data_IF_977187022960
#
_entry.id   IF_977187022960
#
_cell.length_a   1.000
_cell.length_b   1.000
_cell.length_c   1.000
_cell.angle_alpha   90.00
_cell.angle_beta   90.00
_cell.angle_gamma   90.00
#
_symmetry.space_group_name_H-M   'P 1'
#
loop_
_entity.id
_entity.type
_entity.pdbx_description
1 polymer ?
#
# COMPACT_ATOMS: atom_id res chain seq x y z
N UNK A 1 -87.29 -82.14 -79.41
CA UNK A 1 -86.92 -81.15 -78.99
C UNK A 1 -87.29 -79.86 -77.42
N UNK A 2 -86.70 -80.42 -76.71
CA UNK A 2 -86.85 -79.43 -75.26
C UNK A 2 -85.80 -79.25 -74.40
N UNK A 3 -84.71 -78.57 -75.41
CA UNK A 3 -83.65 -77.94 -74.02
C UNK A 3 -84.04 -76.57 -74.48
N UNK A 4 -84.41 -75.98 -73.55
CA UNK A 4 -84.68 -74.53 -73.50
C UNK A 4 -83.48 -73.58 -73.27
N UNK A 5 -82.30 -73.17 -73.84
CA UNK A 5 -80.88 -72.72 -73.57
C UNK A 5 -81.54 -71.03 -72.81
N UNK A 6 -82.63 -70.60 -72.91
CA UNK A 6 -83.02 -69.65 -72.42
C UNK A 6 -83.19 -69.48 -70.48
N UNK A 7 -83.73 -70.78 -71.06
CA UNK A 7 -83.95 -71.43 -69.09
C UNK A 7 -82.51 -71.75 -68.56
N UNK A 8 -82.01 -72.57 -69.16
CA UNK A 8 -80.13 -73.14 -69.10
C UNK A 8 -78.97 -72.06 -68.58
N UNK A 9 -79.41 -71.51 -69.28
CA UNK A 9 -78.01 -70.06 -69.42
C UNK A 9 -78.00 -69.31 -68.03
N UNK A 10 -79.21 -68.86 -67.79
CA UNK A 10 -79.68 -67.83 -66.79
C UNK A 10 -79.11 -67.86 -65.59
N UNK A 11 -79.02 -69.66 -64.84
CA UNK A 11 -78.02 -69.80 -63.30
C UNK A 11 -76.68 -68.97 -63.98
N UNK A 12 -75.54 -69.59 -64.97
CA UNK A 12 -74.92 -69.74 -65.17
C UNK A 12 -74.42 -68.29 -65.59
N UNK A 13 -75.03 -67.52 -66.55
CA UNK A 13 -74.91 -65.27 -66.48
C UNK A 13 -75.20 -65.26 -65.28
N UNK A 14 -75.74 -65.63 -64.24
CA UNK A 14 -75.89 -64.76 -62.94
C UNK A 14 -74.99 -64.93 -61.67
N UNK A 15 -74.26 -66.19 -62.18
CA UNK A 15 -73.25 -66.73 -61.33
C UNK A 15 -71.65 -65.21 -61.80
N UNK A 16 -72.03 -65.45 -63.39
CA UNK A 16 -71.12 -64.54 -63.92
C UNK A 16 -71.19 -63.38 -63.63
N UNK A 17 -71.91 -62.68 -63.72
CA UNK A 17 -71.98 -61.30 -63.67
C UNK A 17 -71.87 -60.86 -62.17
N UNK A 18 -72.74 -61.79 -61.39
CA UNK A 18 -72.89 -61.62 -59.97
C UNK A 18 -71.38 -61.59 -59.65
N UNK A 19 -69.91 -62.24 -60.11
CA UNK A 19 -69.04 -62.79 -59.93
C UNK A 19 -67.87 -61.81 -59.90
N UNK A 20 -68.30 -61.16 -61.42
CA UNK A 20 -66.90 -59.97 -61.96
C UNK A 20 -67.78 -58.69 -61.22
N UNK A 21 -69.09 -58.37 -60.67
CA UNK A 21 -69.28 -56.88 -60.65
C UNK A 21 -68.94 -57.02 -58.91
N UNK A 22 -68.60 -58.43 -58.02
CA UNK A 22 -68.15 -58.19 -56.59
C UNK A 22 -66.67 -57.96 -57.07
N UNK A 23 -65.97 -59.14 -58.28
CA UNK A 23 -64.68 -58.41 -58.05
C UNK A 23 -64.28 -58.00 -58.52
N UNK A 24 -64.80 -56.77 -59.67
CA UNK A 24 -64.78 -55.97 -59.67
C UNK A 24 -65.08 -54.20 -58.66
N UNK A 25 -65.52 -54.97 -57.87
CA UNK A 25 -65.68 -53.58 -56.85
C UNK A 25 -64.82 -54.03 -55.57
N UNK A 26 -64.35 -55.12 -55.12
CA UNK A 26 -63.25 -55.44 -54.52
C UNK A 26 -61.60 -54.66 -54.76
N UNK A 27 -61.96 -54.73 -56.15
CA UNK A 27 -60.19 -54.57 -57.00
C UNK A 27 -60.58 -53.04 -56.90
N UNK A 28 -61.50 -52.48 -56.96
CA UNK A 28 -61.48 -50.46 -57.30
C UNK A 28 -61.21 -49.92 -55.70
N UNK A 29 -61.96 -50.76 -54.70
CA UNK A 29 -61.74 -50.63 -53.34
C UNK A 29 -60.61 -50.93 -52.95
N UNK A 30 -59.78 -51.95 -53.33
CA UNK A 30 -58.25 -51.92 -53.08
C UNK A 30 -57.49 -50.79 -53.72
N UNK A 31 -57.61 -50.71 -54.80
CA UNK A 31 -56.68 -49.75 -55.46
C UNK A 31 -57.39 -48.07 -54.89
N UNK A 32 -57.95 -47.82 -54.32
CA UNK A 32 -58.25 -46.98 -53.46
C UNK A 32 -57.48 -46.32 -52.20
N UNK A 33 -58.08 -47.58 -51.43
CA UNK A 33 -57.77 -47.77 -50.24
C UNK A 33 -55.75 -47.49 -50.45
N UNK A 34 -55.49 -48.28 -51.34
CA UNK A 34 -53.89 -48.14 -51.69
C UNK A 34 -53.28 -47.01 -52.10
N UNK A 35 -54.18 -46.24 -52.57
CA UNK A 35 -54.17 -44.93 -53.31
C UNK A 35 -54.09 -43.90 -52.39
N UNK A 36 -54.83 -43.83 -51.10
CA UNK A 36 -54.99 -43.44 -50.33
C UNK A 36 -54.12 -43.48 -48.90
N UNK A 37 -53.46 -44.52 -48.84
CA UNK A 37 -52.23 -44.94 -47.84
C UNK A 37 -51.55 -44.21 -48.58
N UNK A 38 -50.81 -44.87 -49.58
CA UNK A 38 -49.60 -43.73 -50.55
C UNK A 38 -49.45 -42.32 -49.94
N UNK A 39 -50.59 -41.63 -50.47
CA UNK A 39 -51.22 -40.52 -50.58
C UNK A 39 -51.00 -39.51 -48.66
N UNK A 40 -51.72 -40.16 -47.96
CA UNK A 40 -50.99 -40.14 -46.43
C UNK A 40 -49.72 -40.42 -46.32
N UNK A 41 -48.49 -41.47 -46.81
CA UNK A 41 -47.75 -41.66 -46.37
C UNK A 41 -46.42 -40.55 -47.18
N UNK A 42 -46.69 -40.07 -47.97
CA UNK A 42 -46.17 -38.78 -48.45
C UNK A 42 -46.38 -37.34 -48.32
N UNK A 43 -47.69 -37.08 -47.80
CA UNK A 43 -48.04 -35.64 -46.94
C UNK A 43 -46.88 -36.08 -45.15
N UNK A 44 -46.77 -37.40 -45.00
CA UNK A 44 -46.23 -37.36 -43.83
C UNK A 44 -44.57 -37.47 -43.77
N UNK A 45 -44.03 -37.86 -44.74
CA UNK A 45 -42.81 -38.21 -44.79
C UNK A 45 -42.14 -36.27 -45.34
N UNK A 46 -43.34 -36.02 -45.95
CA UNK A 46 -42.62 -34.47 -46.69
C UNK A 46 -43.04 -33.71 -45.39
N UNK A 47 -44.14 -33.98 -44.32
CA UNK A 47 -44.37 -32.95 -43.04
C UNK A 47 -42.79 -33.05 -42.32
N UNK A 48 -42.93 -34.65 -41.63
CA UNK A 48 -41.43 -35.22 -40.86
C UNK A 48 -39.64 -34.67 -41.95
N UNK A 49 -40.16 -34.78 -43.06
CA UNK A 49 -38.29 -33.66 -43.49
C UNK A 49 -38.41 -32.52 -43.64
N UNK A 50 -39.99 -31.66 -43.83
CA UNK A 50 -39.65 -30.19 -43.56
C UNK A 50 -39.30 -29.78 -41.99
N UNK A 51 -40.15 -31.01 -40.91
CA UNK A 51 -39.61 -30.65 -39.63
C UNK A 51 -38.33 -31.12 -38.95
N UNK A 52 -37.69 -32.31 -39.63
CA UNK A 52 -36.35 -31.87 -39.37
C UNK A 52 -35.96 -30.95 -39.93
N UNK A 53 -35.70 -30.51 -41.46
CA UNK A 53 -34.98 -29.43 -41.53
C UNK A 53 -34.62 -28.25 -40.66
N UNK A 54 -36.51 -27.89 -40.10
CA UNK A 54 -36.56 -26.49 -39.26
C UNK A 54 -35.82 -27.13 -37.61
N UNK A 55 -35.70 -28.36 -37.20
CA UNK A 55 -34.85 -28.75 -36.18
C UNK A 55 -33.57 -28.54 -35.96
N UNK A 56 -32.85 -29.19 -37.17
CA UNK A 56 -31.34 -28.91 -37.70
C UNK A 56 -30.91 -27.29 -37.72
N UNK A 57 -31.56 -26.89 -38.15
CA UNK A 57 -31.98 -24.86 -38.44
C UNK A 57 -31.56 -24.32 -36.90
N UNK A 58 -32.74 -24.67 -36.18
CA UNK A 58 -32.84 -24.16 -34.93
C UNK A 58 -31.42 -24.59 -33.88
N UNK A 59 -31.35 -26.14 -34.09
CA UNK A 59 -30.15 -26.46 -33.29
C UNK A 59 -28.75 -25.96 -33.80
N UNK A 60 -28.19 -25.79 -34.94
CA UNK A 60 -27.10 -25.49 -35.45
C UNK A 60 -27.21 -23.69 -35.05
N UNK A 61 -28.67 -23.12 -34.81
CA UNK A 61 -28.80 -21.45 -34.08
C UNK A 61 -28.39 -21.23 -32.97
N UNK A 62 -29.08 -22.12 -32.17
CA UNK A 62 -28.75 -22.56 -30.74
C UNK A 62 -27.52 -22.82 -30.33
N UNK A 63 -26.72 -23.70 -30.97
CA UNK A 63 -25.66 -24.14 -31.08
C UNK A 63 -24.46 -22.66 -30.92
N UNK A 64 -25.01 -22.05 -32.20
CA UNK A 64 -23.36 -20.94 -32.47
C UNK A 64 -23.80 -19.69 -31.43
N UNK A 65 -25.21 -19.55 -30.53
CA UNK A 65 -25.62 -18.76 -29.48
C UNK A 65 -24.86 -18.86 -28.27
N UNK A 66 -24.99 -20.69 -28.23
CA UNK A 66 -24.66 -20.64 -26.81
C UNK A 66 -22.98 -20.98 -26.63
N UNK A 67 -22.51 -20.92 -27.75
CA UNK A 67 -20.92 -20.70 -27.41
C UNK A 67 -20.30 -19.44 -27.99
N UNK A 68 -20.95 -18.82 -28.51
CA UNK A 68 -20.60 -16.96 -27.89
C UNK A 68 -21.36 -16.67 -27.20
N UNK A 69 -22.23 -17.20 -26.42
CA UNK A 69 -22.63 -16.55 -24.85
C UNK A 69 -21.80 -17.11 -23.77
N UNK A 70 -21.30 -18.25 -24.10
CA UNK A 70 -19.97 -18.59 -23.18
C UNK A 70 -18.96 -17.94 -23.48
N UNK A 71 -18.05 -17.86 -24.23
CA UNK A 71 -17.34 -16.85 -25.12
C UNK A 71 -17.10 -15.65 -24.31
N UNK A 72 -18.38 -14.97 -24.34
CA UNK A 72 -18.54 -13.96 -23.83
C UNK A 72 -18.31 -14.25 -22.02
N UNK A 73 -18.86 -14.96 -21.74
CA UNK A 73 -19.18 -15.16 -20.27
C UNK A 73 -17.82 -15.46 -19.70
N UNK A 74 -16.95 -16.25 -20.21
CA UNK A 74 -15.20 -16.13 -19.99
C UNK A 74 -14.25 -14.84 -19.99
N UNK A 75 -14.68 -14.52 -21.33
CA UNK A 75 -14.03 -13.06 -21.44
C UNK A 75 -14.11 -11.79 -20.02
N UNK A 76 -15.80 -12.32 -19.59
CA UNK A 76 -16.22 -11.19 -19.00
C UNK A 76 -15.42 -11.75 -17.34
N UNK A 77 -15.44 -12.84 -17.76
CA UNK A 77 -15.21 -13.35 -16.01
C UNK A 77 -13.03 -13.01 -16.17
N UNK A 78 -12.34 -13.05 -17.03
CA UNK A 78 -11.56 -13.06 -16.77
C UNK A 78 -11.16 -11.41 -16.64
N UNK A 79 -11.83 -10.96 -17.44
CA UNK A 79 -11.79 -9.42 -16.98
C UNK A 79 -11.94 -9.06 -15.49
N UNK A 80 -13.14 -9.25 -14.76
CA UNK A 80 -13.22 -9.22 -13.64
C UNK A 80 -12.25 -9.81 -12.66
N UNK A 81 -11.73 -11.23 -13.02
CA UNK A 81 -10.41 -11.95 -12.54
C UNK A 81 -9.24 -10.70 -11.92
N UNK A 82 -9.00 -10.08 -13.50
CA UNK A 82 -7.69 -9.21 -13.47
C UNK A 82 -8.20 -7.56 -12.71
N UNK A 83 -9.25 -7.67 -13.07
CA UNK A 83 -9.68 -6.13 -11.74
C UNK A 83 -9.43 -6.57 -10.60
N UNK A 84 -9.90 -7.37 -9.70
CA UNK A 84 -10.01 -7.67 -8.69
C UNK A 84 -8.31 -7.94 -8.12
N UNK A 85 -7.69 -8.39 -8.84
CA UNK A 85 -6.46 -8.95 -8.64
C UNK A 85 -5.92 -7.30 -8.27
N UNK A 86 -5.94 -6.57 -9.29
CA UNK A 86 -5.67 -5.04 -9.50
C UNK A 86 -6.01 -4.18 -8.64
N UNK A 87 -7.14 -4.62 -7.99
CA UNK A 87 -7.61 -3.66 -6.83
C UNK A 87 -7.01 -4.03 -5.75
N UNK A 88 -7.27 -5.11 -5.60
CA UNK A 88 -6.12 -5.58 -4.18
C UNK A 88 -4.50 -5.29 -4.25
N UNK A 89 -4.30 -5.33 -5.48
CA UNK A 89 -2.49 -4.88 -5.29
C UNK A 89 -2.81 -2.98 -5.39
N UNK A 90 -3.21 -2.62 -5.89
CA UNK A 90 -3.20 -1.13 -5.58
C UNK A 90 -4.16 -0.56 -3.68
N UNK A 91 -4.95 -1.52 -3.25
CA UNK A 91 -5.15 -1.22 -2.17
C UNK A 91 -4.22 -1.53 -0.84
N UNK A 92 -3.34 -2.63 -1.46
CA UNK A 92 -2.24 -3.05 -0.31
C UNK A 92 -1.69 -2.13 -0.56
N UNK A 93 -0.82 -1.27 -2.11
CA UNK A 93 0.51 -0.84 -1.90
C UNK A 93 0.20 0.52 -1.16
N UNK A 94 -1.88 1.03 -1.12
CA UNK A 94 -1.87 2.59 -0.41
C UNK A 94 -1.83 2.16 0.91
N UNK A 95 -2.36 1.60 1.51
CA UNK A 95 -2.59 0.42 2.45
C UNK A 95 -0.71 0.69 3.78
N UNK A 96 0.13 0.16 2.69
CA UNK A 96 1.44 0.06 2.62
C UNK A 96 1.88 1.57 3.02
N UNK A 97 1.64 2.04 1.77
CA UNK A 97 2.09 3.58 1.51
C UNK A 97 1.99 4.79 3.00
N UNK A 98 0.39 4.06 3.30
CA UNK A 98 -0.16 5.84 4.71
C UNK A 98 0.68 4.46 6.05
N UNK A 99 0.61 3.37 6.08
CA UNK A 99 1.20 2.63 7.09
C UNK A 99 2.73 3.35 7.35
N UNK A 100 3.81 3.34 6.31
CA UNK A 100 5.15 3.69 6.42
C UNK A 100 5.27 5.13 6.69
N UNK A 101 4.20 5.63 6.16
CA UNK A 101 4.52 7.25 5.96
C UNK A 101 4.19 8.05 7.63
N UNK A 102 3.48 6.92 8.23
CA UNK A 102 3.41 7.11 9.63
C UNK A 102 4.48 6.71 10.51
N UNK A 103 4.88 4.97 10.12
CA UNK A 103 5.75 4.69 11.03
C UNK A 103 7.32 4.83 10.92
N UNK A 104 7.48 5.53 9.87
CA UNK A 104 9.32 6.05 9.66
C UNK A 104 9.22 7.24 10.55
N UNK A 105 8.68 8.20 10.51
CA UNK A 105 9.28 9.56 11.61
C UNK A 105 8.70 8.71 12.67
N UNK A 106 8.30 8.02 13.15
CA UNK A 106 7.81 7.76 14.60
C UNK A 106 9.11 6.50 15.16
N UNK A 107 9.73 5.64 14.34
CA UNK A 107 10.93 4.74 14.40
C UNK A 107 11.94 5.79 14.20
N UNK A 108 12.34 6.72 13.47
CA UNK A 108 14.22 7.30 13.23
C UNK A 108 13.54 8.77 14.69
N UNK A 109 12.57 8.95 15.02
CA UNK A 109 12.58 10.18 16.00
C UNK A 109 12.79 9.36 17.26
N UNK A 110 12.34 7.63 17.57
CA UNK A 110 12.69 6.85 18.70
C UNK A 110 14.50 6.79 18.62
N UNK A 111 14.88 6.23 17.74
CA UNK A 111 16.17 5.80 17.72
C UNK A 111 17.14 6.86 17.56
N UNK A 112 16.69 8.04 17.41
CA UNK A 112 17.58 9.44 17.15
C UNK A 112 17.12 10.21 18.65
N UNK A 113 15.98 9.61 19.60
CA UNK A 113 16.16 10.03 20.97
C UNK A 113 16.65 8.71 22.06
N UNK A 114 16.85 7.68 21.24
CA UNK A 114 18.03 6.57 21.42
C UNK A 114 19.72 6.55 21.49
N UNK A 115 19.51 7.51 20.94
CA UNK A 115 21.19 7.92 20.83
C UNK A 115 21.87 7.25 19.55
N UNK A 116 20.97 6.77 18.60
CA UNK A 116 21.56 5.93 17.96
C UNK A 116 22.04 6.43 16.70
N UNK A 117 21.32 7.36 16.28
CA UNK A 117 21.68 8.76 15.33
C UNK A 117 22.94 9.98 16.07
N UNK A 118 23.77 9.95 15.76
CA UNK A 118 25.14 10.80 16.40
C UNK A 118 25.53 11.66 14.90
N UNK A 119 25.98 12.90 15.24
CA UNK A 119 27.11 13.49 14.14
C UNK A 119 28.18 12.87 14.67
N UNK A 120 28.88 12.73 13.28
CA UNK A 120 30.04 12.01 13.59
C UNK A 120 31.38 12.65 13.54
N UNK A 121 31.13 14.32 14.02
CA UNK A 121 31.85 15.42 14.40
C UNK A 121 31.52 15.54 15.81
N UNK A 122 30.22 15.38 16.29
CA UNK A 122 30.46 15.71 17.44
C UNK A 122 30.17 14.82 18.67
N UNK A 123 30.84 13.21 18.14
CA UNK A 123 31.38 12.10 18.68
C UNK A 123 32.64 12.14 18.35
N UNK A 124 33.21 12.35 17.26
CA UNK A 124 34.93 12.33 17.37
C UNK A 124 35.39 13.84 17.97
N UNK A 125 34.77 14.80 18.69
CA UNK A 125 34.90 16.29 19.72
C UNK A 125 34.64 15.24 21.04
N UNK A 126 33.88 14.36 21.26
CA UNK A 126 33.39 14.00 22.35
C UNK A 126 34.61 12.60 23.32
N UNK A 127 35.09 12.09 22.00
CA UNK A 127 36.28 10.85 22.06
C UNK A 127 37.21 11.34 22.36
N UNK A 128 37.62 12.23 21.01
CA UNK A 128 38.82 12.51 20.75
C UNK A 128 39.17 13.67 21.25
N UNK A 129 38.57 14.59 20.94
CA UNK A 129 39.30 16.22 20.67
C UNK A 129 39.43 16.61 23.04
N UNK A 130 38.04 16.24 23.28
CA UNK A 130 37.75 16.33 24.69
C UNK A 130 38.75 15.98 25.32
N UNK A 131 39.00 14.68 25.40
CA UNK A 131 40.30 14.00 26.78
C UNK A 131 41.81 14.39 26.40
N UNK A 132 41.83 14.75 25.09
CA UNK A 132 43.30 14.96 24.14
C UNK A 132 43.64 16.25 25.15
N UNK A 133 42.08 17.54 25.26
CA UNK A 133 42.40 18.67 25.77
C UNK A 133 42.35 18.65 27.15
N UNK A 134 41.45 17.64 28.07
CA UNK A 134 41.18 17.75 29.07
C UNK A 134 42.84 17.46 29.96
N UNK A 135 43.67 16.48 28.95
CA UNK A 135 44.89 16.05 29.59
C UNK A 135 45.97 17.03 29.09
N UNK A 136 45.68 17.91 28.05
CA UNK A 136 46.66 18.93 27.94
C UNK A 136 46.60 19.96 28.58
N UNK A 137 45.21 19.90 29.70
CA UNK A 137 44.90 21.23 30.83
C UNK A 137 45.67 20.36 31.84
N UNK A 138 45.48 19.56 32.15
CA UNK A 138 46.22 18.98 33.21
C UNK A 138 47.41 18.53 33.04
N UNK A 139 48.19 18.61 32.06
CA UNK A 139 49.95 19.08 31.94
C UNK A 139 50.14 20.39 31.98
N UNK A 140 49.38 21.21 31.62
CA UNK A 140 49.73 22.78 32.07
C UNK A 140 49.87 23.33 33.52
N UNK A 141 48.46 22.04 34.30
CA UNK A 141 48.27 22.31 35.60
C UNK A 141 49.66 22.31 36.57
N UNK A 142 50.12 20.84 36.03
CA UNK A 142 51.40 20.16 36.68
C UNK A 142 52.59 21.02 36.00
N UNK A 143 52.78 21.45 35.26
CA UNK A 143 53.62 22.34 34.85
C UNK A 143 54.06 23.70 35.70
N UNK A 144 52.78 24.40 36.10
CA UNK A 144 52.32 25.53 36.30
C UNK A 144 53.02 25.36 38.23
N UNK A 145 52.14 23.82 38.85
CA UNK A 145 52.32 23.23 40.34
C UNK A 145 53.83 22.50 40.57
N UNK A 146 54.71 22.75 39.03
CA UNK A 146 55.99 22.17 39.67
C UNK A 146 56.83 23.09 39.35
N UNK A 147 56.34 24.25 39.03
CA UNK A 147 57.09 25.85 38.92
C UNK A 147 56.91 26.56 40.16
N UNK A 148 55.61 26.49 40.71
CA UNK A 148 55.44 26.90 42.12
C UNK A 148 56.13 25.93 43.20
N UNK A 149 56.22 24.40 42.89
CA UNK A 149 57.47 24.00 44.19
C UNK A 149 58.91 24.94 44.02
N UNK A 150 58.93 24.41 42.83
CA UNK A 150 60.38 25.27 42.48
C UNK A 150 60.55 26.20 42.84
N UNK A 151 59.57 27.73 42.87
CA UNK A 151 59.95 28.64 43.15
C UNK A 151 59.86 28.91 44.58
N UNK A 152 58.69 27.93 45.78
CA UNK A 152 58.64 28.11 46.97
C UNK A 152 60.36 27.52 47.34
N UNK A 153 60.63 26.71 46.79
CA UNK A 153 61.85 26.21 47.31
C UNK A 153 63.18 26.86 47.37
N UNK A 154 63.01 27.76 46.22
CA UNK A 154 63.95 29.01 45.48
C UNK A 154 64.00 30.44 47.12
N UNK A 155 62.44 30.42 47.35
CA UNK A 155 62.14 31.10 48.22
C UNK A 155 62.66 30.92 49.39
N UNK A 156 62.71 29.71 49.75
CA UNK A 156 63.07 29.20 51.30
C UNK A 156 64.58 29.11 51.22
N UNK A 157 65.31 28.68 50.20
CA UNK A 157 66.73 28.42 50.45
C UNK A 157 66.89 30.22 50.59
N UNK A 158 66.73 31.47 49.38
CA UNK A 158 67.03 32.38 49.60
C UNK A 158 66.88 33.03 51.28
N UNK A 159 65.73 32.57 51.60
CA UNK A 159 65.02 33.27 52.79
C UNK A 159 66.36 32.22 53.77
N UNK A 160 66.76 31.25 53.90
CA UNK A 160 67.70 30.79 54.76
C UNK A 160 69.09 31.11 54.61
N UNK A 161 69.26 31.41 53.33
CA UNK A 161 70.77 32.30 53.41
C UNK A 161 70.57 33.59 54.06
N UNK A 162 69.61 34.06 53.98
CA UNK A 162 69.10 35.45 54.30
C UNK A 162 69.38 35.44 55.98
N UNK A 163 68.76 34.09 55.91
CA UNK A 163 68.24 33.85 57.79
C UNK A 163 70.33 33.85 58.08
N UNK A 164 70.92 33.18 57.72
CA UNK A 164 72.44 32.61 58.27
C UNK A 164 73.25 33.65 57.76
N UNK A 165 73.25 34.47 56.86
CA UNK A 165 73.52 35.61 56.85
C UNK A 165 73.54 36.46 57.78
N UNK A 166 72.37 36.95 58.36
CA UNK A 166 72.30 37.86 59.41
C UNK A 166 72.53 36.82 60.67
N UNK A 167 72.71 35.92 60.96
CA UNK A 167 72.85 35.28 62.50
C UNK A 167 74.39 35.60 62.17
N UNK A 168 74.82 35.59 61.30
CA UNK A 168 76.67 35.50 60.99
C UNK A 168 77.15 36.96 61.02
N UNK A 169 75.61 38.20 60.60
CA UNK A 169 76.35 39.61 61.06
C UNK A 169 75.76 39.87 62.60
N UNK A 170 74.86 39.04 63.12
CA UNK A 170 75.03 38.96 64.43
C UNK A 170 76.38 38.85 65.41
N UNK A 171 76.92 37.51 64.85
CA UNK A 171 78.13 37.11 65.36
C UNK A 171 79.13 38.28 65.34
N UNK A 172 79.02 39.00 64.03
CA UNK A 172 79.85 40.09 63.65
C UNK A 172 79.74 41.54 64.62
N UNK A 173 78.13 41.56 64.52
CA UNK A 173 77.42 42.87 65.28
C UNK A 173 77.44 42.98 66.92
N UNK A 174 77.87 41.70 67.65
CA UNK A 174 78.00 41.64 69.14
C UNK A 174 80.07 41.85 69.22
N UNK A 175 80.42 42.16 68.04
CA UNK A 175 81.82 42.48 68.14
C UNK A 175 82.07 43.82 67.66
N UNK A 176 80.82 44.51 67.29
CA UNK A 176 81.06 45.90 66.75
C UNK A 176 79.87 46.68 67.68
N UNK A 177 79.20 46.09 68.69
CA UNK A 177 78.49 46.50 69.61
C UNK A 177 79.04 47.30 70.58
N UNK A 178 79.81 47.73 70.60
CA UNK A 178 80.75 48.35 71.63
C UNK A 178 81.49 49.51 71.65
N UNK A 179 80.94 49.96 70.44
CA UNK A 179 81.43 51.93 69.38
C UNK A 179 80.41 51.66 68.75
N UNK A 180 79.74 52.86 68.98
CA UNK A 180 79.04 53.97 68.28
C UNK A 180 77.53 53.38 68.35
N UNK A 181 77.14 53.96 69.18
CA UNK A 181 75.42 54.02 69.46
C UNK A 181 75.30 55.64 69.09
N UNK A 182 73.99 56.13 68.92
CA UNK A 182 73.59 57.51 69.02
C UNK A 182 73.00 58.17 67.47
N UNK A 183 71.29 57.89 67.30
CA UNK A 183 70.22 59.18 66.58
C UNK A 183 70.33 58.65 65.21
N UNK A 184 69.13 58.67 64.51
CA UNK A 184 67.81 59.14 65.16
C UNK A 184 66.52 59.74 64.01
N UNK A 185 65.68 59.15 64.06
CA UNK A 185 64.23 59.16 63.38
C UNK A 185 64.21 59.82 62.29
N UNK A 186 63.42 59.30 61.36
CA UNK A 186 61.88 59.85 60.73
C UNK A 186 62.12 61.23 59.53
N UNK A 187 61.41 60.72 58.57
CA UNK A 187 60.79 61.67 58.00
C UNK A 187 59.46 61.34 57.37
N UNK A 188 58.42 61.41 56.75
CA UNK A 188 57.44 60.72 55.65
C UNK A 188 57.70 61.47 54.28
N UNK A 189 56.99 61.30 53.32
CA UNK A 189 56.36 61.99 52.25
C UNK A 189 55.89 60.42 51.35
N UNK A 190 54.44 61.03 51.07
CA UNK A 190 53.42 61.85 50.60
C UNK A 190 53.49 61.38 49.18
N UNK A 191 52.49 61.87 48.79
CA UNK A 191 51.90 61.84 47.29
C UNK A 191 51.50 60.68 46.18
N UNK A 192 50.57 60.66 45.49
CA UNK A 192 49.31 61.92 45.03
C UNK A 192 48.26 61.09 44.35
N UNK A 193 46.99 61.30 44.26
CA UNK A 193 45.98 60.84 43.33
C UNK A 193 46.06 60.99 42.03
N UNK A 194 45.23 60.40 41.16
CA UNK A 194 44.56 60.49 39.96
C UNK A 194 45.11 60.41 38.21
N UNK A 195 44.76 61.19 37.62
CA UNK A 195 43.15 60.55 37.37
C UNK A 195 42.55 59.92 35.93
N UNK A 196 41.96 60.28 35.32
CA UNK A 196 41.01 59.71 33.86
C UNK A 196 40.83 58.30 33.17
N UNK A 197 39.83 57.82 32.47
CA UNK A 197 38.67 58.91 31.55
C UNK A 197 38.42 57.33 31.07
N UNK A 198 36.51 57.59 30.83
CA UNK A 198 36.17 57.83 29.98
C UNK A 198 36.26 56.67 28.65
N UNK A 199 34.25 56.31 28.82
CA UNK A 199 33.88 56.41 27.73
C UNK A 199 32.29 55.10 27.67
N UNK A 200 31.14 55.48 28.40
CA UNK A 200 30.83 55.99 26.63
C UNK A 200 30.38 54.61 25.49
N UNK A 201 29.35 54.16 25.32
CA UNK A 201 27.96 54.46 24.75
C UNK A 201 27.33 53.14 24.85
N UNK A 202 26.09 53.21 25.30
CA UNK A 202 24.62 52.46 24.12
C UNK A 202 24.56 51.49 23.70
N UNK A 203 23.18 50.89 24.07
CA UNK A 203 22.40 50.51 23.21
C UNK A 203 20.95 50.78 23.96
N UNK A 204 20.00 51.21 23.26
CA UNK A 204 18.70 51.35 23.71
C UNK A 204 17.81 50.63 22.36
N UNK A 205 16.95 49.99 23.22
CA UNK A 205 15.16 49.85 22.88
C UNK A 205 14.87 49.95 21.37
N UNK A 206 13.74 49.02 20.87
CA UNK A 206 12.42 48.56 21.92
C UNK A 206 11.68 47.34 20.67
N UNK A 207 10.76 46.73 21.16
CA UNK A 207 9.92 46.07 20.16
C UNK A 207 8.99 47.16 19.35
N UNK A 208 7.84 46.43 18.57
CA UNK A 208 6.32 45.53 18.61
C UNK A 208 6.22 45.71 17.22
N UNK A 209 5.37 44.55 16.71
CA UNK A 209 3.89 44.27 16.23
C UNK A 209 3.00 44.34 14.81
N UNK A 210 2.49 43.29 14.47
CA UNK A 210 1.09 42.95 13.78
C UNK A 210 1.58 42.91 12.39
N UNK A 211 0.35 42.73 11.23
CA UNK A 211 -0.69 41.93 11.71
C UNK A 211 -1.32 40.94 10.48
N UNK A 212 -2.23 40.18 10.39
CA UNK A 212 -3.12 39.56 9.39
C UNK A 212 -2.62 38.24 8.66
N UNK A 213 -4.20 37.60 8.89
CA UNK A 213 -4.28 36.46 7.89
C UNK A 213 -4.90 36.53 6.44
N UNK A 214 -5.68 35.78 5.57
CA UNK A 214 -6.42 34.79 5.29
C UNK A 214 -6.52 33.48 4.56
N UNK A 215 -7.03 32.14 5.16
CA UNK A 215 -7.45 31.25 4.60
C UNK A 215 -7.68 30.99 3.21
N UNK A 216 -7.65 29.61 2.63
CA UNK A 216 -8.41 28.91 1.70
C UNK A 216 -7.77 27.56 1.37
N UNK A 217 -9.24 26.54 1.33
CA UNK A 217 -9.37 25.58 0.93
C UNK A 217 -11.25 25.93 0.24
N UNK A 218 -11.27 24.75 -0.78
CA UNK A 218 -11.05 23.24 -1.00
C UNK A 218 -11.17 22.75 -2.36
N UNK A 219 -9.89 21.87 -2.67
CA UNK A 219 -10.71 21.20 -3.83
C UNK A 219 -10.32 19.47 -3.30
N UNK A 220 -11.18 18.54 -3.83
CA UNK A 220 -10.95 17.48 -3.38
C UNK A 220 -12.25 16.23 -3.60
N UNK A 221 -12.76 16.47 -4.42
CA UNK A 221 -14.40 15.56 -3.97
C UNK A 221 -14.58 15.22 -5.78
N UNK A 222 -13.63 14.30 -6.38
CA UNK A 222 -14.19 13.16 -7.88
C UNK A 222 -13.33 12.42 -7.52
N UNK A 223 -13.93 11.26 -6.87
CA UNK A 223 -12.73 9.80 -7.57
C UNK A 223 -14.24 8.95 -6.72
N UNK A 224 -14.71 9.18 -5.62
CA UNK A 224 -15.62 8.22 -4.99
C UNK A 224 -17.48 7.86 -5.53
N UNK A 225 -17.26 8.55 -6.52
CA UNK A 225 -19.01 8.54 -6.97
C UNK A 225 -19.42 7.09 -7.93
N UNK A 226 -17.72 7.25 -8.64
CA UNK A 226 -17.89 5.92 -9.76
C UNK A 226 -17.97 4.32 -9.71
N UNK A 227 -17.33 4.43 -8.53
CA UNK A 227 -16.77 2.92 -7.75
C UNK A 227 -18.09 2.45 -7.47
N UNK A 228 -18.92 3.24 -6.45
CA UNK A 228 -20.29 2.65 -5.61
C UNK A 228 -21.39 2.09 -7.30
N UNK A 229 -21.10 3.17 -7.90
CA UNK A 229 -22.53 2.62 -8.73
C UNK A 229 -21.89 1.54 -9.80
N UNK A 230 -20.94 1.21 -9.85
CA UNK A 230 -20.07 0.44 -11.00
C UNK A 230 -20.11 -1.01 -9.62
N UNK A 231 -20.01 -1.14 -8.38
CA UNK A 231 -19.57 -2.53 -8.04
C UNK A 231 -21.49 -2.63 -8.09
N UNK A 232 -22.33 -2.31 -7.92
CA UNK A 232 -24.22 -2.13 -7.27
C UNK A 232 -24.31 -2.89 -8.47
N UNK A 233 -24.45 -2.36 -9.94
CA UNK A 233 -24.53 -3.08 -11.21
C UNK A 233 -23.42 -4.49 -11.37
N UNK A 234 -22.58 -4.88 -10.79
CA UNK A 234 -22.11 -5.98 -11.03
C UNK A 234 -22.89 -7.18 -9.65
N UNK A 235 -23.13 -6.49 -8.85
CA UNK A 235 -23.68 -7.36 -7.54
C UNK A 235 -25.23 -7.62 -8.28
N UNK A 236 -26.06 -6.77 -8.85
CA UNK A 236 -27.40 -6.60 -9.59
C UNK A 236 -26.81 -8.03 -10.81
N UNK A 237 -25.90 -8.17 -11.44
CA UNK A 237 -25.57 -9.18 -12.66
C UNK A 237 -25.00 -10.64 -12.22
N UNK A 238 -24.68 -10.85 -10.88
CA UNK A 238 -24.35 -11.47 -10.14
C UNK A 238 -25.42 -12.24 -9.70
N UNK A 239 -26.28 -11.81 -8.86
CA UNK A 239 -27.48 -12.27 -8.24
C UNK A 239 -28.60 -12.36 -9.61
N UNK A 240 -28.44 -11.93 -10.52
CA UNK A 240 -29.65 -12.57 -12.11
C UNK A 240 -29.13 -13.74 -12.38
N UNK A 241 -27.36 -14.09 -12.36
CA UNK A 241 -26.87 -15.50 -12.55
C UNK A 241 -27.21 -16.30 -11.94
N UNK A 242 -26.88 -16.30 -10.73
CA UNK A 242 -27.14 -16.99 -9.36
C UNK A 242 -28.47 -17.68 -9.26
N UNK A 243 -29.51 -16.50 -9.64
CA UNK A 243 -30.99 -17.04 -9.23
C UNK A 243 -31.19 -17.51 -10.65
N UNK A 244 -30.31 -17.36 -11.78
CA UNK A 244 -31.47 -18.39 -12.78
C UNK A 244 -30.65 -19.77 -13.05
N UNK A 245 -29.51 -20.04 -12.59
CA UNK A 245 -29.19 -21.47 -12.36
C UNK A 245 -29.97 -22.17 -11.39
N UNK A 246 -30.28 -21.39 -10.22
CA UNK A 246 -31.35 -22.04 -8.91
C UNK A 246 -32.79 -22.42 -9.43
N UNK A 247 -32.75 -21.43 -10.93
CA UNK A 247 -34.39 -21.70 -11.13
C UNK A 247 -34.44 -23.18 -12.33
N UNK A 248 -32.88 -22.80 -12.97
CA UNK A 248 -33.06 -23.51 -13.77
C UNK A 248 -33.24 -25.32 -12.96
N UNK A 249 -32.25 -25.23 -11.86
CA UNK A 249 -31.99 -26.38 -11.40
C UNK A 249 -33.29 -26.91 -10.49
N UNK A 250 -34.56 -25.75 -9.97
CA UNK A 250 -35.49 -26.05 -9.77
C UNK A 250 -36.65 -26.81 -10.41
N UNK A 251 -36.29 -26.50 -11.77
CA UNK A 251 -36.96 -27.17 -12.66
C UNK A 251 -37.06 -28.41 -13.07
N UNK A 252 -35.66 -29.03 -12.94
CA UNK A 252 -35.13 -30.18 -13.26
C UNK A 252 -35.73 -31.47 -12.34
N UNK A 253 -35.49 -30.67 -10.79
CA UNK A 253 -36.25 -31.40 -9.73
C UNK A 253 -37.87 -31.97 -9.72
N UNK A 254 -38.48 -30.84 -10.33
CA UNK A 254 -39.84 -31.19 -10.46
C UNK A 254 -40.66 -32.14 -11.35
N UNK A 255 -39.56 -32.58 -12.53
CA UNK A 255 -40.14 -33.16 -13.52
C UNK A 255 -39.44 -34.29 -13.84
N UNK A 256 -39.33 -34.94 -12.49
CA UNK A 256 -39.17 -36.61 -12.64
C UNK A 256 -40.20 -37.53 -11.57
#
# INVERSE_FOLDING_TARGET
MLFDFDLEVKPMLEVLVGKTIEQALLEVMEEEELANLRASQYAYEELRNAELAEIQRLEEQERRHREEKERRKQQQWDVIHKHNETSQKIAARAFAQRYLADLLPSVFDSLRDGGYFFDPIERDIEIGFLPWLMNEVEKTMEHSMVGRIVLDMLIREVVDRRLTMYERKEDKQQSVQLEAGLGGAEAARGSLAGPESQDQSTSQSQRPDRDSLPRTLPEGRYTEITSSQERELVEEEEEAVSGEVRKSLGREELSQ
#
